data_IF_059712711405
#
_entry.id   IF_059712711405
#
_cell.length_a   1.000
_cell.length_b   1.000
_cell.length_c   1.000
_cell.angle_alpha   90.00
_cell.angle_beta   90.00
_cell.angle_gamma   90.00
#
_symmetry.space_group_name_H-M   'P 1'
#
loop_
_entity.id
_entity.type
_entity.pdbx_description
1 polymer ?
#
# COMPACT_ATOMS: atom_id res chain seq x y z
N UNK A 1 -4.84 23.85 -18.24
CA UNK A 1 -4.94 22.07 -17.54
C UNK A 1 -5.82 22.45 -16.43
N UNK A 2 -6.90 21.42 -16.33
CA UNK A 2 -8.18 21.19 -15.34
C UNK A 2 -7.39 21.34 -14.53
N UNK A 3 -8.71 21.74 -13.50
CA UNK A 3 -8.77 21.41 -12.13
C UNK A 3 -8.26 20.26 -11.52
N UNK A 4 -8.08 18.91 -11.90
CA UNK A 4 -7.95 18.27 -11.52
C UNK A 4 -5.90 17.77 -11.71
N UNK A 5 -6.14 17.82 -13.32
CA UNK A 5 -4.66 18.36 -13.39
C UNK A 5 -3.33 18.98 -12.74
N UNK A 6 -4.03 20.56 -12.29
CA UNK A 6 -3.79 21.12 -11.08
C UNK A 6 -3.71 20.62 -9.98
N UNK A 7 -4.31 19.83 -9.16
CA UNK A 7 -4.67 19.56 -8.33
C UNK A 7 -3.06 18.04 -7.74
N UNK A 8 -3.00 17.30 -8.83
CA UNK A 8 -1.90 16.50 -9.07
C UNK A 8 -1.05 17.38 -8.94
N UNK A 9 -0.37 18.37 -9.92
CA UNK A 9 0.87 18.65 -9.93
C UNK A 9 1.00 19.61 -8.55
N UNK A 10 0.23 20.10 -7.69
CA UNK A 10 0.02 20.97 -6.64
C UNK A 10 0.38 19.86 -5.37
N UNK A 11 0.20 18.13 -5.58
CA UNK A 11 0.88 17.10 -4.94
C UNK A 11 1.97 16.69 -5.13
N UNK A 12 2.22 16.56 -6.29
CA UNK A 12 3.60 16.18 -6.57
C UNK A 12 4.73 17.57 -6.63
N UNK A 13 4.51 18.69 -6.52
CA UNK A 13 5.37 19.82 -5.92
C UNK A 13 5.18 20.05 -4.12
N UNK A 14 4.61 19.02 -3.59
CA UNK A 14 4.47 18.99 -2.11
C UNK A 14 3.78 20.14 -1.48
N UNK A 15 2.78 20.53 -1.93
CA UNK A 15 1.75 21.79 -1.92
C UNK A 15 0.65 20.95 -1.80
N UNK A 16 0.75 19.89 -0.81
CA UNK A 16 -0.55 19.29 -0.34
C UNK A 16 -2.13 19.89 0.57
N UNK A 17 -1.85 21.10 0.90
CA UNK A 17 -2.95 21.65 0.72
C UNK A 17 -4.08 22.11 0.42
N UNK A 18 -3.09 22.91 -1.04
CA UNK A 18 -3.25 23.35 -2.33
C UNK A 18 -4.13 21.64 -3.24
N UNK A 19 -3.23 21.16 -3.37
CA UNK A 19 -4.25 19.57 -3.79
C UNK A 19 -5.28 19.60 -2.53
N UNK A 20 -5.25 19.32 -1.37
CA UNK A 20 -6.27 18.85 -0.95
C UNK A 20 -7.72 19.92 -1.22
N UNK A 21 -7.31 21.06 -1.06
CA UNK A 21 -8.35 21.96 -1.28
C UNK A 21 -9.04 21.94 -2.54
N UNK A 22 -7.93 21.75 -3.64
CA UNK A 22 -8.40 21.55 -5.28
C UNK A 22 -9.34 19.94 -5.62
N UNK A 23 -9.36 19.11 -4.55
CA UNK A 23 -9.66 17.70 -4.67
C UNK A 23 -10.98 17.79 -4.12
N UNK A 24 -11.20 18.40 -3.18
CA UNK A 24 -12.54 18.82 -2.23
C UNK A 24 -13.35 19.26 -3.02
N UNK A 25 -13.17 20.11 -3.67
CA UNK A 25 -13.69 21.24 -4.54
C UNK A 25 -14.11 20.03 -5.76
N UNK A 26 -13.14 19.71 -6.39
CA UNK A 26 -13.68 18.49 -7.35
C UNK A 26 -14.97 17.63 -7.07
N UNK A 27 -14.31 17.13 -5.84
CA UNK A 27 -15.67 16.28 -5.14
C UNK A 27 -17.03 16.83 -5.15
N UNK A 28 -16.82 17.94 -4.56
CA UNK A 28 -18.21 18.96 -4.20
C UNK A 28 -19.19 18.63 -5.96
N UNK A 29 -17.91 18.74 -7.17
CA UNK A 29 -18.81 18.82 -8.48
C UNK A 29 -19.46 17.58 -8.99
N UNK A 30 -18.49 16.26 -8.48
CA UNK A 30 -18.65 15.07 -9.20
C UNK A 30 -18.44 14.22 -7.88
N UNK A 31 -19.11 13.74 -6.93
CA UNK A 31 -18.74 12.90 -6.04
C UNK A 31 -18.42 11.81 -5.99
N UNK A 32 -18.92 11.00 -7.18
CA UNK A 32 -19.07 9.81 -7.81
C UNK A 32 -17.65 9.39 -8.73
N UNK A 33 -16.62 10.34 -8.55
CA UNK A 33 -15.10 10.74 -9.17
C UNK A 33 -14.55 9.47 -8.70
N UNK A 34 -14.04 8.50 -9.05
CA UNK A 34 -13.33 7.15 -8.31
C UNK A 34 -11.85 7.88 -8.21
N UNK A 35 -11.47 8.23 -9.60
CA UNK A 35 -10.33 8.87 -9.62
C UNK A 35 -10.37 10.03 -8.36
N UNK A 36 -11.00 10.88 -8.76
CA UNK A 36 -10.38 12.62 -7.22
C UNK A 36 -10.62 11.83 -6.05
N UNK A 37 -11.55 10.65 -5.68
CA UNK A 37 -11.81 10.34 -4.48
C UNK A 37 -10.14 9.71 -3.85
N UNK A 38 -9.83 8.57 -4.78
CA UNK A 38 -8.58 7.99 -5.05
C UNK A 38 -7.03 8.86 -4.64
N UNK A 39 -7.46 10.61 -5.25
CA UNK A 39 -6.49 10.78 -5.05
C UNK A 39 -6.12 12.00 -3.97
N UNK A 40 -7.38 12.21 -3.65
CA UNK A 40 -8.08 12.73 -1.98
C UNK A 40 -7.48 12.33 -1.01
N UNK A 41 -7.69 10.65 -0.95
CA UNK A 41 -7.55 10.08 0.20
C UNK A 41 -5.63 10.02 0.53
N UNK A 42 -4.86 9.78 -1.00
CA UNK A 42 -3.69 9.72 -1.09
C UNK A 42 -2.87 11.47 -0.35
N UNK A 43 -3.88 12.45 -0.89
CA UNK A 43 -3.17 13.59 -0.28
C UNK A 43 -3.39 13.49 1.18
N UNK A 44 -4.54 13.07 1.42
CA UNK A 44 -5.12 12.86 3.27
C UNK A 44 -3.89 12.36 3.69
N UNK A 45 -3.28 10.63 3.40
CA UNK A 45 -2.27 10.15 3.81
C UNK A 45 -0.80 11.11 4.20
N UNK A 46 -0.28 11.41 2.75
CA UNK A 46 0.40 12.36 3.47
C UNK A 46 0.67 13.52 4.14
N UNK A 47 -0.64 14.48 4.11
CA UNK A 47 -0.87 15.37 5.53
C UNK A 47 -0.83 14.78 6.89
N UNK A 48 -1.10 12.97 6.90
CA UNK A 48 -1.01 12.48 7.98
C UNK A 48 -2.46 12.84 8.61
N UNK A 49 -3.46 12.93 7.96
CA UNK A 49 -4.80 12.91 8.35
C UNK A 49 -5.41 11.00 8.04
N UNK A 50 -4.83 10.12 8.27
CA UNK A 50 -4.97 8.83 7.70
C UNK A 50 -6.83 8.41 8.02
N UNK A 51 -7.37 8.77 9.43
CA UNK A 51 -8.32 8.55 9.14
C UNK A 51 -9.52 8.94 8.60
N UNK A 52 -8.90 10.61 8.05
CA UNK A 52 -9.66 10.97 7.12
C UNK A 52 -9.74 10.41 5.66
N UNK A 53 -8.73 9.80 4.83
CA UNK A 53 -8.12 9.41 4.27
C UNK A 53 -8.94 7.95 3.59
N UNK A 54 -9.62 7.09 4.43
CA UNK A 54 -10.28 5.82 4.86
C UNK A 54 -10.97 5.87 4.00
N UNK A 55 -12.30 6.79 4.31
CA UNK A 55 -13.75 6.60 3.25
C UNK A 55 -13.39 7.53 1.73
N UNK A 56 -12.28 8.34 1.61
CA UNK A 56 -12.53 8.33 0.57
C UNK A 56 -11.69 6.71 -0.23
N UNK A 57 -10.67 6.45 0.07
CA UNK A 57 -9.86 4.94 -0.42
C UNK A 57 -11.43 3.87 -0.90
N UNK A 58 -11.89 3.37 0.59
CA UNK A 58 -12.77 2.61 0.28
C UNK A 58 -13.99 2.46 -0.64
N UNK A 59 -14.76 4.60 -0.95
CA UNK A 59 -15.40 4.89 -1.78
C UNK A 59 -14.81 4.49 -3.50
N UNK A 60 -13.52 5.03 -3.64
CA UNK A 60 -13.15 5.14 -4.74
C UNK A 60 -12.99 3.48 -5.43
N UNK A 61 -12.19 2.54 -4.56
CA UNK A 61 -12.49 1.42 -5.01
C UNK A 61 -14.07 0.76 -5.18
N UNK A 62 -14.99 1.20 -4.81
CA UNK A 62 -16.46 0.98 -5.28
C UNK A 62 -16.66 1.22 -6.59
N UNK A 63 -16.40 2.55 -7.31
CA UNK A 63 -16.58 3.36 -7.85
C UNK A 63 -15.90 2.84 -9.28
N UNK A 64 -15.08 2.32 -9.49
CA UNK A 64 -14.26 1.41 -10.30
C UNK A 64 -13.35 2.73 -10.96
N UNK A 65 -12.31 2.32 -10.69
CA UNK A 65 -10.31 2.55 -10.76
C UNK A 65 -9.94 2.17 -11.96
N UNK A 66 -9.51 2.41 -12.42
CA UNK A 66 -8.10 1.82 -13.16
C UNK A 66 -7.22 0.88 -12.67
N UNK A 67 -6.64 -0.14 -12.94
CA UNK A 67 -6.28 -1.45 -12.66
C UNK A 67 -5.08 -0.51 -12.18
N UNK A 68 -4.08 0.19 -12.41
CA UNK A 68 -3.04 0.75 -11.33
C UNK A 68 -3.72 1.85 -10.36
N UNK A 69 -4.78 2.33 -10.67
CA UNK A 69 -5.00 3.25 -9.25
C UNK A 69 -5.56 2.18 -8.19
N UNK A 70 -6.22 1.10 -8.31
CA UNK A 70 -6.86 0.19 -7.75
C UNK A 70 -5.91 -0.61 -7.11
N UNK A 71 -4.50 -0.71 -7.89
CA UNK A 71 -3.70 -1.22 -7.10
C UNK A 71 -2.96 -0.41 -5.89
N UNK A 72 -2.86 0.85 -6.28
CA UNK A 72 -2.40 1.78 -4.94
C UNK A 72 -2.96 1.98 -4.19
N UNK A 73 -4.68 2.11 -4.55
CA UNK A 73 -5.71 2.17 -3.21
C UNK A 73 -5.65 0.96 -2.32
N UNK A 74 -5.41 -0.15 -2.73
CA UNK A 74 -5.40 -1.49 -2.36
C UNK A 74 -3.89 -0.54 -0.57
N UNK A 75 -3.20 -0.81 -1.91
CA UNK A 75 -1.85 -0.48 -0.72
C UNK A 75 -1.85 0.43 0.37
N UNK A 76 -2.45 1.87 -0.60
CA UNK A 76 -2.95 2.97 0.48
C UNK A 76 -3.22 2.32 1.58
N UNK A 77 -4.82 2.24 1.35
CA UNK A 77 -5.69 2.09 2.43
C UNK A 77 -5.40 0.85 3.58
N UNK A 78 -4.33 -0.37 3.15
CA UNK A 78 -3.84 -1.15 3.85
C UNK A 78 -2.76 -0.58 4.61
N UNK A 79 -1.96 0.03 4.21
CA UNK A 79 -1.10 0.86 4.96
C UNK A 79 -1.99 2.23 5.53
N UNK A 80 -2.44 2.71 5.73
CA UNK A 80 -3.56 3.78 6.31
C UNK A 80 -4.24 2.73 7.36
N UNK A 81 -5.06 1.64 7.54
CA UNK A 81 -5.30 0.76 8.25
C UNK A 81 -4.38 0.61 9.23
N UNK A 82 -2.69 0.32 8.72
CA UNK A 82 -1.87 -0.38 9.57
C UNK A 82 -1.23 0.86 10.50
N UNK A 83 -0.78 2.00 9.86
CA UNK A 83 -0.62 3.49 10.72
C UNK A 83 -1.50 3.83 12.09
N UNK A 84 -2.67 3.74 12.13
CA UNK A 84 -4.10 4.21 12.59
C UNK A 84 -4.05 2.61 13.95
N UNK A 85 -2.94 1.32 13.42
CA UNK A 85 -3.21 0.48 14.52
C UNK A 85 -4.29 -0.89 14.41
N UNK A 86 -5.19 -0.68 13.37
CA UNK A 86 -6.58 -1.22 12.61
C UNK A 86 -6.06 -2.60 12.17
N UNK A 87 -4.69 -3.38 12.71
CA UNK A 87 -3.84 -3.91 12.08
C UNK A 87 -4.74 -5.82 10.89
N UNK A 88 -5.90 -5.85 11.94
CA UNK A 88 -6.63 -6.87 11.38
C UNK A 88 -7.41 -6.31 9.90
N UNK A 89 -7.69 -5.10 9.22
CA UNK A 89 -8.33 -4.66 8.71
C UNK A 89 -7.03 -4.66 7.53
N UNK A 90 -6.23 -3.87 8.08
CA UNK A 90 -4.93 -3.88 7.28
C UNK A 90 -4.36 -4.97 6.26
N UNK A 91 -4.79 -6.17 7.44
CA UNK A 91 -4.37 -7.61 6.79
C UNK A 91 -5.49 -7.86 5.39
N UNK A 92 -6.66 -7.52 5.93
CA UNK A 92 -7.77 -7.93 4.93
C UNK A 92 -7.64 -7.07 3.28
N UNK A 93 -7.15 -6.05 3.82
CA UNK A 93 -7.31 -5.03 2.80
C UNK A 93 -6.18 -5.17 1.84
N UNK A 94 -5.04 -5.70 2.13
CA UNK A 94 -4.17 -6.04 1.83
C UNK A 94 -3.89 -7.41 1.09
N UNK A 95 -4.68 -8.49 2.11
CA UNK A 95 -5.16 -9.92 1.26
C UNK A 95 -5.97 -9.49 0.15
N UNK A 96 -7.14 -8.85 -0.16
CA UNK A 96 -7.92 -8.18 -1.42
C UNK A 96 -6.66 -7.92 -2.05
N UNK A 97 -5.73 -6.83 -1.92
CA UNK A 97 -5.13 -6.17 -3.08
C UNK A 97 -4.01 -7.78 -3.70
N UNK A 98 -3.40 -8.34 -2.72
CA UNK A 98 -2.43 -9.49 -3.49
C UNK A 98 -3.65 -10.46 -4.02
N UNK A 99 -4.74 -10.79 -3.63
CA UNK A 99 -5.91 -11.46 -4.54
C UNK A 99 -6.03 -10.98 -5.86
N UNK A 100 -5.83 -9.52 -6.20
CA UNK A 100 -6.31 -8.89 -7.24
C UNK A 100 -4.70 -8.67 -7.87
N UNK A 101 -3.65 -8.41 -6.94
CA UNK A 101 -2.62 -8.39 -7.78
C UNK A 101 -1.32 -9.32 -7.76
N UNK A 102 -1.49 -10.59 -8.25
CA UNK A 102 -0.57 -11.29 -7.23
C UNK A 102 0.91 -11.35 -7.88
N UNK A 103 1.30 -10.18 -8.75
CA UNK A 103 1.71 -9.71 -9.38
C UNK A 103 2.57 -8.48 -8.86
N UNK A 104 2.53 -7.93 -7.71
CA UNK A 104 2.10 -6.31 -7.31
C UNK A 104 3.10 -6.98 -6.04
N UNK A 105 4.73 -6.65 -6.63
CA UNK A 105 5.48 -7.04 -4.93
C UNK A 105 5.00 -6.06 -3.46
N UNK A 106 4.93 -5.15 -4.41
CA UNK A 106 4.73 -3.80 -3.00
C UNK A 106 3.89 -4.40 -1.74
N UNK A 107 2.55 -5.18 -2.46
CA UNK A 107 1.45 -5.47 -1.69
C UNK A 107 2.11 -6.19 -0.27
N UNK A 108 2.78 -7.22 -0.68
CA UNK A 108 3.83 -8.50 0.06
C UNK A 108 4.65 -7.77 1.22
N UNK A 109 4.91 -6.93 0.40
CA UNK A 109 6.06 -6.08 1.62
C UNK A 109 5.41 -5.66 2.57
N UNK A 110 4.16 -4.92 2.35
CA UNK A 110 3.36 -3.88 3.55
C UNK A 110 2.55 -4.99 4.21
N UNK A 111 2.24 -5.89 3.14
CA UNK A 111 1.51 -7.64 3.77
C UNK A 111 2.07 -7.57 5.04
N UNK A 112 3.88 -8.25 4.89
CA UNK A 112 4.86 -8.63 5.63
C UNK A 112 4.51 -7.53 7.21
N UNK A 113 5.22 -5.98 7.29
CA UNK A 113 4.99 -5.13 7.78
C UNK A 113 3.54 -5.42 8.71
N UNK A 114 2.63 -5.78 8.11
CA UNK A 114 0.76 -5.72 9.20
C UNK A 114 1.04 -6.92 9.65
N UNK A 115 2.06 -8.13 8.93
CA UNK A 115 2.03 -9.32 9.45
C UNK A 115 3.16 -9.17 11.16
N UNK A 116 4.01 -8.49 11.00
CA UNK A 116 5.05 -7.76 11.90
C UNK A 116 4.11 -7.21 13.16
N UNK A 117 3.28 -6.39 12.88
CA UNK A 117 2.66 -5.52 13.44
C UNK A 117 1.81 -6.71 13.93
N UNK A 118 1.28 -7.71 13.95
CA UNK A 118 0.52 -8.46 14.70
C UNK A 118 1.15 -9.59 15.09
N UNK A 119 2.58 -9.73 15.59
CA UNK A 119 3.50 -10.95 16.02
C UNK A 119 3.29 -12.28 15.48
N UNK A 120 3.23 -12.08 13.94
CA UNK A 120 3.53 -13.19 13.03
C UNK A 120 4.82 -12.92 12.84
N UNK A 121 5.65 -12.96 13.31
CA UNK A 121 7.34 -12.47 13.22
C UNK A 121 7.83 -13.24 11.92
N UNK A 122 7.72 -14.62 12.41
CA UNK A 122 8.08 -15.70 11.22
C UNK A 122 7.78 -15.89 9.55
N UNK A 123 6.48 -15.48 9.87
CA UNK A 123 5.68 -15.56 8.07
C UNK A 123 6.09 -14.01 7.70
N UNK A 124 6.27 -12.45 8.44
CA UNK A 124 6.82 -11.59 7.60
C UNK A 124 7.82 -11.80 7.37
N UNK A 125 8.91 -12.61 8.37
CA UNK A 125 10.60 -12.61 7.34
C UNK A 125 10.66 -13.11 6.33
N UNK A 126 10.02 -14.57 6.10
CA UNK A 126 9.57 -15.34 5.24
C UNK A 126 9.29 -14.98 3.61
N UNK A 127 8.22 -13.82 3.87
CA UNK A 127 7.51 -13.05 2.95
C UNK A 127 8.56 -12.67 2.38
N UNK A 128 9.71 -11.25 3.46
CA UNK A 128 10.66 -10.63 2.82
C UNK A 128 11.79 -11.11 2.44
N UNK A 129 12.24 -12.01 3.51
CA UNK A 129 13.17 -13.09 2.06
C UNK A 129 12.68 -13.80 1.14
N UNK A 130 11.73 -14.51 1.15
CA UNK A 130 11.50 -14.95 -0.46
C UNK A 130 11.62 -13.25 -1.62
N UNK A 131 10.41 -12.13 -0.96
CA UNK A 131 10.18 -11.08 -1.80
C UNK A 131 11.99 -10.66 -2.55
N UNK A 132 12.50 -11.01 -1.16
CA UNK A 132 13.94 -9.96 -1.71
C UNK A 132 15.20 -10.96 -2.96
N UNK A 133 14.72 -12.26 -2.38
CA UNK A 133 15.28 -13.17 -3.33
C UNK A 133 14.93 -13.11 -5.11
N UNK A 134 13.65 -12.94 -5.03
CA UNK A 134 12.59 -12.61 -6.12
C UNK A 134 13.29 -11.56 -7.30
N UNK A 135 13.51 -10.21 -6.48
CA UNK A 135 13.44 -9.23 -7.09
C UNK A 135 15.09 -8.87 -6.90
N UNK A 136 16.05 -9.61 -6.27
CA UNK A 136 17.50 -8.73 -6.19
C UNK A 136 18.17 -9.21 -7.56
N UNK A 137 19.31 -8.32 -8.19
CA UNK A 137 19.72 -7.88 -9.13
C UNK A 137 21.30 -8.32 -8.47
N UNK A 138 21.38 -8.35 -6.96
CA UNK A 138 22.64 -8.33 -6.27
C UNK A 138 23.45 -10.07 -6.33
N UNK A 139 24.44 -10.19 -6.92
CA UNK A 139 25.39 -11.14 -7.17
C UNK A 139 25.76 -12.10 -5.91
N UNK A 140 26.39 -11.26 -4.72
CA UNK A 140 26.04 -11.47 -3.51
C UNK A 140 25.11 -11.94 -2.68
N UNK A 141 23.57 -11.67 -2.77
CA UNK A 141 22.89 -12.21 -2.47
C UNK A 141 22.02 -13.51 -3.20
N UNK A 142 22.55 -13.84 -4.38
CA UNK A 142 22.00 -14.44 -5.22
C UNK A 142 22.58 -15.70 -4.96
N UNK A 143 24.60 -15.53 -4.67
CA UNK A 143 25.17 -16.62 -4.47
C UNK A 143 24.81 -17.20 -3.39
N UNK A 144 24.43 -17.02 -2.65
CA UNK A 144 23.11 -17.72 -0.68
C UNK A 144 22.16 -17.93 -1.08
N UNK A 145 21.50 -17.65 -2.09
CA UNK A 145 19.90 -17.66 -2.35
C UNK A 145 19.32 -19.07 -2.03
N UNK A 146 19.62 -20.32 -1.78
CA UNK A 146 19.45 -21.56 -1.68
C UNK A 146 19.24 -21.32 -0.18
N UNK A 147 20.59 -21.29 0.81
CA UNK A 147 20.29 -20.97 2.07
C UNK A 147 19.43 -20.05 2.42
N UNK A 148 19.46 -18.72 2.21
CA UNK A 148 18.64 -17.79 2.41
C UNK A 148 16.97 -18.27 2.09
N UNK A 149 16.55 -18.82 1.61
CA UNK A 149 15.29 -19.60 1.02
C UNK A 149 15.49 -20.77 2.06
N UNK A 150 16.43 -21.57 2.35
CA UNK A 150 16.07 -22.43 3.22
C UNK A 150 15.76 -22.03 4.52
N UNK A 151 16.50 -21.08 5.36
CA UNK A 151 16.16 -20.69 6.26
C UNK A 151 15.00 -19.71 6.98
N UNK A 152 14.74 -19.21 5.71
CA UNK A 152 13.39 -18.22 5.81
C UNK A 152 12.08 -18.53 6.19
N UNK A 153 11.75 -19.71 6.54
CA UNK A 153 10.62 -20.84 7.05
C UNK A 153 11.10 -21.27 8.57
N UNK A 154 12.33 -21.10 8.55
CA UNK A 154 13.19 -21.85 9.63
C UNK A 154 13.86 -20.79 10.61
N UNK A 155 13.62 -19.56 11.07
CA UNK A 155 14.57 -18.95 11.78
C UNK A 155 14.85 -19.17 13.30
N UNK A 156 13.90 -19.46 13.72
CA UNK A 156 13.63 -20.42 15.28
C UNK A 156 14.84 -21.46 15.31
N UNK A 157 14.30 -22.11 14.44
CA UNK A 157 15.29 -23.56 14.40
C UNK A 157 16.65 -23.26 14.74
N UNK A 158 17.12 -24.26 16.07
CA UNK A 158 18.50 -24.92 16.09
C UNK A 158 18.60 -26.37 15.81
N UNK A 159 19.93 -26.36 15.11
CA UNK A 159 20.49 -27.24 14.68
C UNK A 159 21.76 -28.56 15.75
N UNK A 160 21.31 -29.37 15.83
CA UNK A 160 22.53 -30.73 16.24
C UNK A 160 23.37 -31.14 15.93
#
# INVERSE_FOLDING_TARGET
>A
MSEFQRAIRCREEGRLEDAQSLLLQLIKQDPSNPQTLYQCACVHDALGLEREAIPFYEEALQLGLTSEERRGAWLGLGSTYRTLGEYLKAQETLEKGIQEFPDAHELYLFYAMVLYNLGEHQRSMEILLQKMIELTQDEGIQKYQRAILFYADQLDQVWE
#
